data_IF_170091815735
#
_entry.id   IF_170091815735
#
_cell.length_a   1.000
_cell.length_b   1.000
_cell.length_c   1.000
_cell.angle_alpha   90.00
_cell.angle_beta   90.00
_cell.angle_gamma   90.00
#
_symmetry.space_group_name_H-M   'P 1'
#
loop_
_entity.id
_entity.type
_entity.pdbx_description
1 polymer ?
#
# COMPACT_ATOMS: atom_id res chain seq x y z
N UNK A 1 -15.20 -8.29 2.43
CA UNK A 1 -14.86 -7.07 1.29
C UNK A 1 -13.47 -7.00 1.80
N UNK A 2 -12.55 -6.69 0.73
CA UNK A 2 -11.29 -6.78 0.63
C UNK A 2 -10.95 -5.28 0.38
N UNK A 3 -9.65 -4.29 1.52
CA UNK A 3 -9.85 -2.93 0.82
C UNK A 3 -8.26 -3.04 0.44
N UNK A 4 -8.56 -2.00 -0.83
CA UNK A 4 -7.44 -1.78 -1.11
C UNK A 4 -6.28 -0.79 -0.80
N UNK A 5 -5.43 0.01 -0.28
CA UNK A 5 -5.04 1.23 0.08
C UNK A 5 -4.26 1.79 -1.16
N UNK A 6 -4.33 2.35 -1.57
CA UNK A 6 -2.96 3.27 -2.13
C UNK A 6 -2.40 4.52 -2.14
N UNK A 7 -1.19 4.47 -1.60
CA UNK A 7 -0.32 5.90 -1.37
C UNK A 7 0.81 5.79 -2.35
N UNK A 8 0.12 6.89 -2.88
CA UNK A 8 1.38 6.66 -4.05
C UNK A 8 0.87 8.36 -4.63
N UNK A 9 1.79 9.46 -4.97
CA UNK A 9 1.35 10.91 -5.20
C UNK A 9 1.74 10.96 -6.55
N UNK A 10 1.76 10.02 -7.21
CA UNK A 10 2.09 10.15 -9.17
C UNK A 10 0.93 9.26 -9.73
N UNK A 11 -0.19 10.16 -10.34
CA UNK A 11 -1.44 9.67 -10.57
C UNK A 11 -1.27 8.78 -11.74
N UNK A 12 -0.38 9.06 -12.47
CA UNK A 12 -0.13 7.71 -13.59
C UNK A 12 0.28 6.67 -12.70
N UNK A 13 0.72 6.08 -11.93
CA UNK A 13 1.12 5.17 -11.04
C UNK A 13 -0.16 4.85 -10.42
N UNK A 14 -0.71 5.58 -9.68
CA UNK A 14 -1.91 5.27 -9.50
C UNK A 14 -3.12 4.98 -9.76
N UNK A 15 -3.24 5.44 -10.80
CA UNK A 15 -4.39 5.03 -11.62
C UNK A 15 -3.66 3.55 -13.21
N UNK A 16 -2.68 2.78 -12.84
CA UNK A 16 -2.13 2.09 -13.57
C UNK A 16 -2.46 0.81 -11.93
N UNK A 17 -2.61 0.90 -10.86
CA UNK A 17 -2.37 0.42 -9.37
C UNK A 17 -4.06 -0.14 -9.64
N UNK A 18 -5.14 0.81 -9.90
CA UNK A 18 -6.54 0.73 -9.57
C UNK A 18 -6.55 0.02 -11.03
N UNK A 19 -6.04 0.15 -12.13
CA UNK A 19 -6.55 -0.88 -13.60
C UNK A 19 -6.65 -1.97 -12.87
N UNK A 20 -5.10 -2.36 -12.42
CA UNK A 20 -4.90 -3.82 -12.16
C UNK A 20 -5.63 -4.50 -11.10
N UNK A 21 -6.07 -3.52 -10.64
CA UNK A 21 -6.82 -4.52 -8.94
C UNK A 21 -8.01 -4.68 -9.49
N UNK A 22 -8.44 -3.67 -10.38
CA UNK A 22 -10.20 -3.83 -10.88
C UNK A 22 -9.82 -5.27 -12.06
N UNK A 23 -8.62 -5.55 -13.22
CA UNK A 23 -8.44 -6.50 -13.68
C UNK A 23 -8.45 -7.84 -12.74
N UNK A 24 -7.86 -7.87 -11.71
CA UNK A 24 -7.67 -8.83 -11.02
C UNK A 24 -9.07 -9.22 -10.51
N UNK A 25 -9.83 -8.15 -9.77
CA UNK A 25 -11.09 -8.32 -8.87
C UNK A 25 -12.34 -8.55 -9.64
N UNK A 26 -11.83 -8.03 -10.90
CA UNK A 26 -13.04 -8.62 -11.99
C UNK A 26 -14.05 -10.19 -12.57
N UNK A 27 -13.06 -10.96 -12.12
CA UNK A 27 -13.32 -12.65 -12.19
C UNK A 27 -13.23 -13.05 -11.07
N UNK A 28 -13.44 -12.92 -9.66
CA UNK A 28 -14.10 -13.05 -8.64
C UNK A 28 -15.74 -12.59 -8.12
N UNK A 29 -15.64 -13.35 -7.06
CA UNK A 29 -17.04 -12.88 -6.62
C UNK A 29 -16.97 -11.95 -5.19
N UNK A 30 -16.07 -11.89 -4.86
CA UNK A 30 -15.44 -10.75 -3.50
C UNK A 30 -15.69 -9.46 -3.80
N UNK A 31 -16.40 -8.83 -2.91
CA UNK A 31 -16.48 -7.29 -3.35
C UNK A 31 -15.45 -6.60 -2.68
N UNK A 32 -14.88 -5.59 -3.18
CA UNK A 32 -13.47 -4.61 -2.98
C UNK A 32 -13.37 -3.16 -2.81
N UNK A 33 -13.20 -2.77 -2.53
CA UNK A 33 -13.25 -1.07 -2.34
C UNK A 33 -11.67 -0.69 -2.43
N UNK A 34 -11.34 0.47 -2.92
CA UNK A 34 -10.05 1.37 -3.00
C UNK A 34 -10.10 2.51 -2.56
N UNK A 35 -9.34 2.80 -1.51
CA UNK A 35 -9.54 3.69 -1.54
C UNK A 35 -7.55 4.90 -1.42
N UNK A 36 -7.32 5.55 -2.02
CA UNK A 36 -6.31 6.67 -2.66
C UNK A 36 -5.89 7.71 -1.69
N UNK A 37 -4.69 7.46 -1.55
CA UNK A 37 -4.18 8.88 -0.86
C UNK A 37 -2.66 9.49 -1.85
N UNK A 38 -2.98 10.73 -1.80
CA UNK A 38 -1.76 11.11 -2.64
C UNK A 38 -0.40 11.56 -2.01
N UNK A 39 -0.83 12.13 -0.45
CA UNK A 39 -0.31 12.46 0.71
C UNK A 39 -0.58 11.76 2.14
N UNK A 40 0.52 11.63 2.93
CA UNK A 40 0.25 11.65 4.14
C UNK A 40 -0.62 13.12 4.69
N UNK A 41 -1.61 12.67 5.54
CA UNK A 41 -2.40 13.43 6.34
C UNK A 41 -2.92 12.61 7.39
N UNK A 42 -3.76 13.11 8.06
CA UNK A 42 -4.98 12.77 9.56
C UNK A 42 -5.40 11.72 8.95
N UNK A 43 -6.11 12.25 7.72
CA UNK A 43 -7.69 10.92 7.30
C UNK A 43 -7.04 9.66 7.31
N UNK A 44 -5.82 9.92 6.51
CA UNK A 44 -5.03 8.65 6.34
C UNK A 44 -5.22 7.44 7.25
N UNK A 45 -4.70 7.82 8.67
CA UNK A 45 -4.51 6.95 9.63
C UNK A 45 -6.07 6.72 10.31
N UNK A 46 -6.88 7.02 10.54
CA UNK A 46 -8.14 7.46 11.05
C UNK A 46 -8.69 6.25 9.84
N UNK A 47 -9.14 6.58 8.30
CA UNK A 47 -10.09 6.04 7.62
C UNK A 47 -8.86 4.22 7.84
N UNK A 48 -7.59 3.95 7.61
CA UNK A 48 -6.95 2.65 8.06
C UNK A 48 -7.31 1.63 9.19
N UNK A 49 -7.29 3.06 10.59
CA UNK A 49 -7.84 2.21 11.53
C UNK A 49 -9.42 1.90 11.53
N UNK A 50 -10.38 2.30 10.88
CA UNK A 50 -11.69 2.41 10.92
C UNK A 50 -11.73 0.65 9.74
N UNK A 51 -10.95 0.24 8.68
CA UNK A 51 -11.20 -0.62 7.74
C UNK A 51 -11.06 -1.53 8.56
N UNK A 52 -12.19 -2.80 8.18
CA UNK A 52 -12.27 -4.12 8.57
C UNK A 52 -12.38 -5.22 7.75
N UNK A 53 -12.48 -6.10 7.79
CA UNK A 53 -11.95 -7.42 6.58
C UNK A 53 -10.56 -7.44 6.15
N UNK A 54 -10.18 -7.74 4.85
CA UNK A 54 -8.91 -8.45 4.49
C UNK A 54 -8.55 -6.81 3.96
N UNK A 55 -6.94 -6.23 3.94
CA UNK A 55 -6.43 -5.00 3.73
C UNK A 55 -5.28 -5.16 2.64
N UNK A 56 -5.21 -4.56 1.60
CA UNK A 56 -3.67 -4.33 0.80
C UNK A 56 -3.93 -3.18 0.72
N UNK A 57 -2.41 -2.82 1.32
CA UNK A 57 -1.55 -1.95 1.04
C UNK A 57 -0.65 -1.95 0.01
N UNK A 58 -0.72 -0.89 -0.61
CA UNK A 58 -0.19 -0.59 -1.83
C UNK A 58 0.61 0.37 -1.65
N UNK A 59 1.79 0.84 -1.33
CA UNK A 59 2.83 2.08 -0.56
C UNK A 59 3.78 2.90 -1.54
N UNK A 60 3.35 3.61 -2.13
CA UNK A 60 5.11 4.12 -2.61
C UNK A 60 5.96 4.78 -1.91
N UNK A 61 7.90 4.03 -1.39
CA UNK A 61 8.73 4.83 -0.68
C UNK A 61 8.44 6.06 -1.05
N UNK A 62 8.43 6.90 -1.52
CA UNK A 62 8.48 8.06 -2.40
C UNK A 62 7.89 9.21 -2.35
N UNK A 63 6.94 8.96 -1.43
CA UNK A 63 5.81 9.95 -1.24
C UNK A 63 6.23 11.13 -0.05
N UNK A 64 6.05 12.40 -0.60
CA UNK A 64 6.29 13.01 0.12
C UNK A 64 5.84 13.61 1.61
N UNK A 65 6.38 14.07 2.40
CA UNK A 65 5.87 13.59 3.92
C UNK A 65 6.14 13.02 4.75
N UNK A 66 5.93 11.66 4.09
CA UNK A 66 5.99 10.85 4.70
C UNK A 66 6.60 9.26 4.06
N UNK A 67 7.47 9.01 4.15
CA UNK A 67 7.46 7.66 3.06
C UNK A 67 6.99 6.27 3.46
N UNK A 68 6.02 5.41 2.24
CA UNK A 68 5.42 4.10 2.36
C UNK A 68 6.21 3.13 3.18
N UNK A 69 7.49 3.53 3.62
CA UNK A 69 8.08 2.34 4.29
C UNK A 69 7.47 2.69 6.36
N UNK A 70 7.66 4.06 6.35
CA UNK A 70 7.26 4.61 7.44
C UNK A 70 5.83 4.46 7.85
N UNK A 71 5.15 4.82 6.94
CA UNK A 71 3.63 4.49 6.87
C UNK A 71 3.48 2.88 6.97
N UNK A 72 3.95 1.90 6.90
CA UNK A 72 3.92 0.61 6.80
C UNK A 72 4.00 0.15 8.26
N UNK A 73 5.59 0.90 8.41
CA UNK A 73 6.07 0.39 10.14
C UNK A 73 4.47 1.09 10.80
N UNK A 74 4.03 2.57 10.99
CA UNK A 74 2.70 2.94 11.40
C UNK A 74 1.38 1.83 11.54
N UNK A 75 1.20 1.56 10.03
CA UNK A 75 -0.16 0.54 9.83
C UNK A 75 0.10 -0.71 11.20
N UNK A 76 1.61 -1.32 10.92
CA UNK A 76 1.70 -2.66 12.03
C UNK A 76 1.65 -2.08 12.94
N UNK A 77 1.93 -1.23 13.60
CA UNK A 77 2.11 -0.80 14.66
C UNK A 77 0.71 -0.86 15.89
N UNK A 78 -0.63 -0.81 14.81
CA UNK A 78 -1.69 -0.66 15.47
C UNK A 78 -2.24 -1.94 14.99
N UNK A 79 -2.48 -2.38 13.53
CA UNK A 79 -3.02 -3.59 12.94
C UNK A 79 -2.39 -4.74 13.62
N UNK A 80 -2.98 -5.69 13.91
CA UNK A 80 -1.41 -6.68 14.53
C UNK A 80 -1.78 -7.68 13.46
N UNK A 81 -2.97 -7.95 13.44
CA UNK A 81 -3.06 -8.38 12.14
C UNK A 81 -2.75 -9.20 10.88
N UNK A 82 -2.06 -10.63 11.05
CA UNK A 82 -1.23 -11.07 9.83
C UNK A 82 -2.06 -11.40 8.70
N UNK A 83 -3.32 -10.80 8.56
CA UNK A 83 -3.72 -11.15 7.44
C UNK A 83 -4.14 -9.87 6.24
N UNK A 84 -3.45 -8.32 6.83
CA UNK A 84 -3.24 -7.72 5.90
C UNK A 84 -1.97 -7.49 5.24
N UNK A 85 -1.62 -7.69 3.96
CA UNK A 85 -0.86 -7.35 3.02
C UNK A 85 -0.24 -5.97 2.95
N UNK A 86 1.48 -6.37 3.08
CA UNK A 86 1.86 -4.76 2.45
C UNK A 86 2.62 -5.20 1.54
N UNK A 87 2.65 -4.34 0.31
CA UNK A 87 3.13 -4.54 -1.15
C UNK A 87 3.68 -2.79 -0.95
N UNK A 88 4.97 -2.79 -1.03
CA UNK A 88 6.27 -1.48 -1.64
C UNK A 88 6.49 -1.35 -2.21
N UNK A 89 6.55 -0.20 -3.12
CA UNK A 89 6.91 -0.09 -4.57
C UNK A 89 7.79 1.43 -4.60
N UNK A 90 8.83 1.23 -5.50
CA UNK A 90 9.82 2.02 -5.38
C UNK A 90 10.20 1.95 -7.00
N UNK A 91 10.56 3.24 -6.82
CA UNK A 91 11.62 3.54 -8.23
C UNK A 91 13.12 3.55 -8.43
N UNK A 92 13.32 3.23 -6.61
CA UNK A 92 15.09 2.94 -6.36
C UNK A 92 15.21 2.05 -5.51
N UNK A 93 15.83 0.66 -6.26
CA UNK A 93 16.08 -0.43 -5.49
C UNK A 93 16.98 -0.82 -4.52
N UNK A 94 18.14 0.27 -4.57
CA UNK A 94 18.44 0.59 -3.00
C UNK A 94 17.58 0.69 -2.14
N UNK A 95 17.01 1.05 -2.07
CA UNK A 95 15.81 1.39 -1.06
C UNK A 95 15.03 0.28 -0.11
N UNK A 96 15.08 -0.90 -1.13
CA UNK A 96 14.54 -2.57 -0.10
C UNK A 96 15.13 -2.84 0.37
N UNK A 97 16.67 -2.32 0.68
CA UNK A 97 17.30 -3.07 1.99
C UNK A 97 16.74 -2.06 3.33
N UNK A 98 16.48 -0.85 2.96
CA UNK A 98 15.55 -0.07 4.40
C UNK A 98 14.46 -1.26 4.96
N UNK A 99 13.47 -1.84 4.43
CA UNK A 99 12.32 -1.98 4.56
C UNK A 99 13.17 -3.47 5.58
N UNK A 100 13.47 -4.23 5.21
CA UNK A 100 14.25 -5.59 5.85
C UNK A 100 15.06 -4.64 7.30
N UNK A 101 15.57 -3.61 7.04
CA UNK A 101 16.55 -3.33 8.16
C UNK A 101 15.17 -2.30 9.46
N UNK A 102 13.97 -2.48 8.66
CA UNK A 102 13.28 -1.55 9.51
C UNK A 102 11.90 -2.68 9.91
N UNK A 103 12.41 -4.03 9.51
CA UNK A 103 11.93 -5.23 9.96
C UNK A 103 10.23 -4.88 9.69
N UNK A 104 10.27 -4.84 8.77
CA UNK A 104 8.47 -4.04 8.55
C UNK A 104 7.83 -5.54 7.47
N UNK A 105 6.80 -6.30 7.68
CA UNK A 105 6.34 -7.23 7.50
C UNK A 105 5.36 -7.18 6.13
N UNK A 106 5.93 -7.13 4.99
CA UNK A 106 5.47 -6.76 3.51
C UNK A 106 5.27 -8.05 3.10
N UNK A 107 4.41 -8.44 1.44
CA UNK A 107 4.52 -9.82 0.75
C UNK A 107 5.08 -9.15 -0.28
N UNK A 108 5.80 -8.36 -0.64
CA UNK A 108 6.57 -8.50 -1.81
C UNK A 108 7.47 -6.34 -2.18
N UNK A 109 8.35 -6.46 -3.02
CA UNK A 109 8.49 -5.26 -3.73
C UNK A 109 8.09 -5.17 -5.09
N UNK A 110 8.11 -3.79 -5.21
CA UNK A 110 7.87 -3.80 -7.02
C UNK A 110 7.89 -2.67 -7.25
N UNK A 111 9.04 -2.93 -8.23
CA UNK A 111 10.01 -1.58 -8.74
C UNK A 111 8.84 -0.83 -10.03
N UNK A 112 8.74 0.33 -10.09
CA UNK A 112 7.97 1.12 -10.49
C UNK A 112 8.37 0.94 -12.62
N UNK A 113 9.63 0.62 -12.43
CA UNK A 113 10.19 0.62 -13.95
C UNK A 113 10.40 -1.03 -14.50
N UNK A 114 10.36 -2.02 -13.79
CA UNK A 114 10.41 -3.61 -14.14
C UNK A 114 9.26 -3.80 -14.81
N UNK A 115 9.10 -4.30 -16.10
CA UNK A 115 7.92 -5.06 -16.37
C UNK A 115 7.42 -6.84 -15.47
#
# INVERSE_FOLDING_TARGET
MINFVIYEDEEYFSNLYKKEIHKFMCNGNDQYKIYEFSKYDEDIIKIIKSLAGQNVYILDIEVEGKSGLDLAREIRSFKKTMNDQIIITTAHLDLIQNAYHKKIMMVDFVSKFDD
#
